data_IF_554900943027
#
_entry.id   IF_554900943027
#
_cell.length_a   1.000
_cell.length_b   1.000
_cell.length_c   1.000
_cell.angle_alpha   90.00
_cell.angle_beta   90.00
_cell.angle_gamma   90.00
#
_symmetry.space_group_name_H-M   'P 1'
#
loop_
_entity.id
_entity.type
_entity.pdbx_description
1 polymer ?
#
# COMPACT_ATOMS: atom_id res chain seq x y z
N UNK A 1 -5.88 4.95 -4.69
CA UNK A 1 -6.34 6.24 -4.66
C UNK A 1 -6.56 6.68 -5.69
N UNK A 2 -7.19 7.23 -6.56
CA UNK A 2 -8.07 8.08 -7.49
C UNK A 2 -6.75 9.18 -7.59
N UNK A 3 -6.62 9.74 -8.44
CA UNK A 3 -5.12 10.59 -8.47
C UNK A 3 -5.76 11.96 -7.86
N UNK A 4 -6.55 12.51 -8.39
CA UNK A 4 -6.93 13.51 -7.56
C UNK A 4 -7.08 13.63 -6.07
N UNK A 5 -7.20 12.65 -5.34
CA UNK A 5 -7.28 12.33 -3.96
C UNK A 5 -5.50 11.62 -3.48
N UNK A 6 -4.98 11.32 -4.43
CA UNK A 6 -3.68 11.51 -3.94
C UNK A 6 -2.89 12.43 -3.97
N UNK A 7 -3.28 13.52 -5.17
CA UNK A 7 -2.40 14.66 -4.96
C UNK A 7 -2.89 15.53 -3.50
N UNK A 8 -4.32 15.38 -3.69
CA UNK A 8 -4.74 16.10 -2.27
C UNK A 8 -3.63 16.23 -1.05
N UNK A 9 -3.26 14.57 -1.12
CA UNK A 9 -2.71 14.18 0.00
C UNK A 9 -0.95 14.15 0.02
N UNK A 10 -0.77 14.84 -1.35
CA UNK A 10 0.70 14.98 -1.35
C UNK A 10 1.59 14.24 -1.91
N UNK A 11 0.94 13.31 -2.59
CA UNK A 11 1.59 12.36 -3.57
C UNK A 11 1.60 12.65 -4.85
N UNK A 12 3.38 12.75 -5.57
CA UNK A 12 3.28 12.66 -6.75
C UNK A 12 2.60 11.65 -7.78
N UNK A 13 1.97 12.26 -8.56
CA UNK A 13 1.99 11.27 -9.97
C UNK A 13 1.84 11.91 -11.12
N UNK A 14 2.72 11.63 -12.20
CA UNK A 14 3.10 11.72 -13.61
C UNK A 14 3.60 10.66 -14.15
N UNK A 15 3.79 10.98 -15.30
CA UNK A 15 4.16 9.71 -16.28
C UNK A 15 5.37 8.98 -15.46
N UNK A 16 6.83 9.76 -14.93
CA UNK A 16 7.61 8.77 -14.46
C UNK A 16 7.15 8.24 -13.24
N UNK A 17 6.80 8.76 -12.21
CA UNK A 17 6.44 8.98 -10.74
C UNK A 17 4.58 9.00 -10.45
N UNK A 18 5.02 7.31 -9.81
CA UNK A 18 3.30 7.04 -9.17
C UNK A 18 3.75 6.80 -7.37
N UNK A 19 3.82 8.00 -6.52
CA UNK A 19 3.93 7.87 -4.97
C UNK A 19 2.68 7.08 -4.48
N UNK A 20 1.55 6.69 -5.19
CA UNK A 20 0.63 5.94 -4.72
C UNK A 20 1.13 3.89 -4.64
N UNK A 21 2.29 3.42 -5.21
CA UNK A 21 3.66 2.53 -4.59
C UNK A 21 4.09 2.69 -4.20
N UNK A 22 4.43 4.21 -3.51
CA UNK A 22 5.94 4.58 -2.53
C UNK A 22 4.67 3.84 -1.13
N UNK A 23 5.19 2.79 -0.52
CA UNK A 23 4.48 2.11 0.99
C UNK A 23 4.41 3.36 1.69
N UNK A 24 5.29 3.59 2.27
CA UNK A 24 5.83 4.65 3.66
C UNK A 24 4.40 6.03 2.85
N UNK A 25 4.57 6.52 1.97
CA UNK A 25 3.59 7.66 1.57
C UNK A 25 2.01 7.60 1.12
N UNK A 26 2.32 6.69 0.68
CA UNK A 26 0.34 5.94 0.34
C UNK A 26 -0.10 5.67 1.89
N UNK A 27 0.69 4.97 2.40
CA UNK A 27 0.14 4.78 4.18
C UNK A 27 0.12 6.12 4.80
N UNK A 28 1.04 6.86 4.76
CA UNK A 28 0.66 8.28 5.27
C UNK A 28 -0.73 9.08 5.12
N UNK A 29 -0.43 9.18 3.55
CA UNK A 29 -1.38 9.59 2.64
C UNK A 29 -3.11 8.67 3.11
N UNK A 30 -2.88 7.55 3.45
CA UNK A 30 -4.24 6.66 3.66
C UNK A 30 -4.65 7.52 5.24
N UNK A 31 -3.83 7.20 5.92
CA UNK A 31 -3.94 7.81 7.49
C UNK A 31 -4.20 8.88 7.20
N UNK A 32 -3.97 10.04 6.77
CA UNK A 32 -4.71 11.25 6.22
C UNK A 32 -5.98 11.62 6.26
N UNK A 33 -5.87 10.69 4.99
CA UNK A 33 -7.10 10.67 4.58
C UNK A 33 -8.99 10.00 5.39
N UNK A 34 -8.24 9.32 6.09
CA UNK A 34 -9.27 8.31 7.04
C UNK A 34 -9.24 8.89 8.41
N UNK A 35 -8.28 9.71 8.80
CA UNK A 35 -8.55 11.24 10.14
C UNK A 35 -9.56 12.12 9.72
N UNK A 36 -9.34 12.66 8.28
CA UNK A 36 -10.37 13.70 7.78
C UNK A 36 -11.82 13.33 7.38
N UNK A 37 -12.20 11.61 6.89
CA UNK A 37 -13.34 11.46 6.73
C UNK A 37 -14.02 11.03 8.15
N UNK A 38 -13.10 10.53 9.40
CA UNK A 38 -13.80 10.42 10.85
C UNK A 38 -14.10 11.81 11.35
N UNK A 39 -13.44 12.88 10.91
CA UNK A 39 -13.45 14.21 11.66
C UNK A 39 -14.73 14.53 11.29
N UNK A 40 -15.21 14.31 9.89
CA UNK A 40 -16.58 14.76 9.20
C UNK A 40 -17.98 13.76 9.59
N UNK A 41 -17.58 12.59 9.32
CA UNK A 41 -18.80 11.51 9.80
C UNK A 41 -18.69 11.15 11.36
N UNK A 42 -17.68 11.00 11.90
CA UNK A 42 -17.63 10.54 12.99
C UNK A 42 -18.08 8.86 13.62
N UNK A 43 -18.53 8.60 12.44
CA UNK A 43 -18.59 7.01 12.70
C UNK A 43 -17.93 6.33 11.77
N UNK A 44 -17.45 5.11 11.90
CA UNK A 44 -16.44 4.26 11.03
C UNK A 44 -16.49 3.36 10.25
N UNK A 45 -18.12 3.18 10.67
CA UNK A 45 -19.02 2.11 8.80
C UNK A 45 -19.32 3.23 7.62
N UNK A 46 -19.56 4.75 8.55
CA UNK A 46 -19.99 5.74 7.28
C UNK A 46 -18.52 6.21 6.90
N UNK A 47 -17.06 6.00 7.64
CA UNK A 47 -15.59 6.72 6.72
C UNK A 47 -15.53 5.38 6.07
N UNK A 48 -15.61 3.91 6.28
CA UNK A 48 -15.19 2.96 5.73
C UNK A 48 -16.12 3.01 4.12
N UNK A 49 -17.32 3.17 3.76
CA UNK A 49 -18.10 3.30 2.73
C UNK A 49 -17.59 5.04 2.32
N UNK A 50 -17.56 5.90 3.19
CA UNK A 50 -16.38 7.61 1.87
C UNK A 50 -15.62 6.82 1.29
N UNK A 51 -14.81 5.83 1.66
CA UNK A 51 -13.18 5.69 1.40
C UNK A 51 -13.42 4.84 0.01
N UNK A 52 -14.64 4.57 0.13
CA UNK A 52 -14.86 3.62 -1.25
C UNK A 52 -15.47 4.02 -2.28
N UNK A 53 -16.72 4.94 -1.85
CA UNK A 53 -17.54 5.57 -3.24
C UNK A 53 -17.24 7.05 -3.08
N UNK A 54 -16.34 7.34 -2.22
CA UNK A 54 -16.54 8.94 -2.04
C UNK A 54 -17.43 9.81 -1.17
N UNK A 55 -16.98 10.77 -0.63
CA UNK A 55 -17.61 11.67 0.35
C UNK A 55 -19.06 12.20 -0.40
N UNK A 56 -19.20 12.72 -1.16
CA UNK A 56 -19.86 13.25 -2.50
C UNK A 56 -21.52 12.45 -2.66
N UNK A 57 -20.71 11.26 -2.79
CA UNK A 57 -22.14 9.86 -3.55
C UNK A 57 -22.87 9.50 -1.76
N UNK A 58 -21.58 8.93 -0.46
CA UNK A 58 -21.96 9.19 0.40
C UNK A 58 -23.28 10.03 1.07
N UNK A 59 -23.00 11.84 1.03
CA UNK A 59 -23.42 12.23 1.57
C UNK A 59 -25.01 12.58 0.82
N UNK A 60 -24.68 12.16 -0.84
CA UNK A 60 -26.20 12.24 -1.47
C UNK A 60 -26.80 11.14 -1.29
N UNK A 61 -26.56 9.72 -0.62
CA UNK A 61 -27.41 8.86 -0.41
C UNK A 61 -27.77 9.11 1.30
N UNK A 62 -27.14 9.37 2.10
CA UNK A 62 -27.47 9.83 3.21
C UNK A 62 -28.87 11.16 2.99
N UNK A 63 -28.64 12.13 2.28
CA UNK A 63 -29.93 12.77 2.62
C UNK A 63 -30.99 12.10 1.38
N UNK A 64 -30.69 11.65 0.30
CA UNK A 64 -31.76 10.75 -0.26
C UNK A 64 -32.77 9.72 0.02
N UNK A 65 -31.95 9.09 1.15
CA UNK A 65 -32.83 8.08 2.00
C UNK A 65 -33.24 8.47 3.46
N UNK A 66 -32.43 9.14 3.82
CA UNK A 66 -32.83 10.11 4.97
C UNK A 66 -32.21 9.04 6.07
N UNK A 67 -31.37 8.36 5.83
CA UNK A 67 -30.44 7.87 6.98
C UNK A 67 -29.05 8.62 7.36
N UNK A 68 -29.27 8.07 8.82
CA UNK A 68 -27.32 8.79 9.09
C UNK A 68 -26.94 7.80 9.67
N UNK A 69 -27.04 6.41 9.41
CA UNK A 69 -26.81 5.49 9.83
C UNK A 69 -26.18 4.32 8.26
N UNK A 70 -25.23 3.69 8.72
CA UNK A 70 -24.43 2.67 7.38
C UNK A 70 -25.59 1.21 7.35
N UNK A 71 -26.05 1.44 8.05
CA UNK A 71 -27.04 -0.11 8.26
C UNK A 71 -28.22 0.24 7.63
N UNK A 72 -28.47 1.49 7.81
CA UNK A 72 -29.58 2.01 7.02
C UNK A 72 -30.27 2.33 5.89
N UNK A 73 -28.78 2.51 5.36
CA UNK A 73 -28.67 2.89 3.30
C UNK A 73 -28.47 1.64 2.85
N UNK A 74 -29.21 1.77 1.72
CA UNK A 74 -29.43 0.79 0.80
C UNK A 74 -28.15 1.41 0.04
N UNK A 75 -27.45 0.47 -0.61
CA UNK A 75 -26.38 0.73 -1.11
C UNK A 75 -26.05 -0.39 -2.48
N UNK A 76 -25.15 -0.17 -3.59
CA UNK A 76 -25.06 -1.70 -4.11
C UNK A 76 -24.15 -2.62 -3.81
N UNK A 77 -23.93 -4.02 -4.01
CA UNK A 77 -23.81 -4.74 -3.57
C UNK A 77 -22.24 -4.84 -3.16
N UNK A 78 -21.54 -3.93 -4.37
CA UNK A 78 -20.17 -3.41 -4.17
C UNK A 78 -19.78 -3.31 -2.98
N UNK A 79 -20.15 -1.62 -2.76
CA UNK A 79 -20.35 -0.91 -1.89
C UNK A 79 -20.69 -2.03 -0.10
N UNK A 80 -21.51 -1.98 -0.33
CA UNK A 80 -22.31 -2.87 0.96
C UNK A 80 -21.40 -3.76 1.48
N UNK A 81 -20.21 -4.40 0.52
CA UNK A 81 -19.52 -5.87 0.54
C UNK A 81 -18.57 -5.08 1.46
N UNK A 82 -17.85 -3.67 0.89
CA UNK A 82 -16.87 -3.32 1.02
C UNK A 82 -16.73 -2.84 3.22
N UNK A 83 -17.82 -2.56 3.51
CA UNK A 83 -17.47 -2.14 5.07
C UNK A 83 -17.70 -3.36 5.47
N UNK A 84 -18.18 -4.97 5.41
CA UNK A 84 -17.99 -5.87 5.80
C UNK A 84 -16.63 -6.54 6.23
N UNK A 85 -16.04 -6.51 4.59
CA UNK A 85 -14.66 -6.99 4.16
C UNK A 85 -13.58 -6.08 5.27
N UNK A 86 -13.75 -5.05 5.27
CA UNK A 86 -12.94 -4.23 6.51
C UNK A 86 -13.24 -4.76 7.73
N UNK A 87 -14.62 -4.68 8.08
CA UNK A 87 -15.39 -5.33 9.23
C UNK A 87 -14.31 -6.80 9.96
N UNK A 88 -14.33 -7.48 8.89
CA UNK A 88 -13.76 -8.99 8.86
C UNK A 88 -12.17 -8.76 8.99
N UNK A 89 -11.37 -8.24 8.05
CA UNK A 89 -10.15 -8.06 8.04
C UNK A 89 -9.92 -7.45 9.39
N UNK A 90 -10.55 -6.51 9.98
CA UNK A 90 -9.72 -6.05 11.23
C UNK A 90 -10.92 -6.86 12.67
N UNK A 91 -11.37 -7.64 12.51
CA UNK A 91 -11.53 -8.84 13.20
C UNK A 91 -10.92 -9.92 13.00
N UNK A 92 -10.23 -10.80 12.01
CA UNK A 92 -9.10 -11.59 12.50
C UNK A 92 -7.98 -10.75 12.86
N UNK A 93 -7.59 -9.88 11.77
CA UNK A 93 -6.49 -9.05 12.29
C UNK A 93 -6.17 -8.43 14.18
N UNK A 94 -7.49 -8.77 14.96
CA UNK A 94 -7.12 -8.25 16.24
C UNK A 94 -7.10 -10.04 16.59
N UNK A 95 -7.62 -10.45 15.78
CA UNK A 95 -7.42 -11.88 16.92
C UNK A 95 -7.38 -13.07 15.81
N UNK A 96 -6.07 -13.21 15.46
CA UNK A 96 -5.64 -14.22 14.34
C UNK A 96 -5.63 -15.62 14.46
N UNK A 97 -5.04 -15.98 15.55
CA UNK A 97 -5.35 -17.06 16.24
C UNK A 97 -6.74 -17.69 16.46
N UNK A 98 -8.01 -17.05 16.49
CA UNK A 98 -9.11 -17.40 16.86
C UNK A 98 -9.40 -17.56 15.79
N UNK A 99 -9.32 -17.33 14.74
CA UNK A 99 -9.68 -17.28 13.03
C UNK A 99 -8.85 -18.07 12.24
N UNK A 100 -8.43 -18.68 12.62
CA UNK A 100 -7.08 -20.15 12.07
C UNK A 100 -5.54 -19.37 11.47
N UNK A 101 -5.48 -17.66 11.72
CA UNK A 101 -4.85 -17.01 10.88
C UNK A 101 -2.88 -16.63 11.80
N UNK A 102 -2.66 -17.91 12.52
CA UNK A 102 -1.79 -18.24 13.09
C UNK A 102 -0.65 -18.76 12.22
N UNK A 103 0.08 -17.17 11.84
CA UNK A 103 1.40 -17.28 10.78
C UNK A 103 2.54 -17.33 11.79
N UNK A 104 3.12 -18.35 11.69
CA UNK A 104 4.42 -18.62 12.75
C UNK A 104 5.24 -17.59 12.08
N UNK A 105 6.96 -17.75 12.79
CA UNK A 105 7.72 -16.20 12.06
C UNK A 105 8.46 -16.81 11.26
N UNK A 106 8.42 -18.45 11.52
CA UNK A 106 9.26 -18.81 9.88
C UNK A 106 8.23 -19.02 8.74
N UNK A 107 6.87 -18.47 8.37
CA UNK A 107 6.16 -18.53 7.60
C UNK A 107 6.07 -16.79 7.15
N UNK A 108 6.60 -16.04 8.21
CA UNK A 108 6.37 -14.34 7.29
C UNK A 108 7.68 -14.24 6.24
N UNK A 109 7.25 -13.16 5.48
CA UNK A 109 7.86 -12.46 4.83
C UNK A 109 8.97 -11.86 5.01
N UNK A 110 10.14 -11.89 4.96
CA UNK A 110 11.33 -11.16 5.87
C UNK A 110 11.26 -10.09 5.60
N UNK A 111 11.82 -8.88 7.00
CA UNK A 111 11.79 -7.38 6.83
C UNK A 111 13.15 -7.81 5.40
N UNK A 112 13.59 -7.03 4.69
CA UNK A 112 14.95 -6.56 4.35
C UNK A 112 14.85 -5.18 4.63
N UNK A 113 16.47 -5.13 5.33
CA UNK A 113 16.78 -3.87 5.53
C UNK A 113 17.02 -2.83 4.38
N UNK A 114 16.75 -1.49 4.55
CA UNK A 114 17.12 -0.66 3.22
C UNK A 114 17.65 0.88 4.34
N UNK A 115 18.41 1.33 3.09
CA UNK A 115 18.85 2.52 3.42
C UNK A 115 18.13 3.63 2.67
N UNK A 116 17.77 4.97 3.07
CA UNK A 116 17.20 6.07 2.49
C UNK A 116 18.86 6.41 1.74
N UNK A 117 18.31 6.71 0.00
CA UNK A 117 19.35 7.65 -0.56
C UNK A 117 18.90 8.81 -1.13
N UNK A 118 18.87 9.61 -1.31
CA UNK A 118 18.65 10.79 -1.48
C UNK A 118 18.95 11.34 -2.86
N UNK A 119 17.96 11.29 -3.79
CA UNK A 119 17.94 11.99 -5.15
C UNK A 119 17.38 13.42 -5.08
N UNK A 120 18.67 13.85 -5.91
CA UNK A 120 18.81 15.58 -5.87
C UNK A 120 18.75 16.34 -7.56
N UNK A 121 19.24 15.04 -8.08
CA UNK A 121 19.97 15.06 -9.38
C UNK A 121 18.58 13.82 -10.78
N UNK A 122 18.65 14.65 -11.94
CA UNK A 122 17.99 13.53 -12.47
C UNK A 122 19.58 12.38 -12.94
N UNK A 123 18.18 11.25 -13.00
CA UNK A 123 18.46 10.19 -13.01
C UNK A 123 18.70 9.57 -14.68
N UNK A 124 19.10 9.49 -15.98
CA UNK A 124 18.62 9.86 -17.00
C UNK A 124 18.92 7.91 -17.35
N UNK A 125 19.25 7.12 -16.57
CA UNK A 125 19.62 5.37 -16.78
C UNK A 125 19.49 4.83 -15.62
N UNK A 126 18.55 4.94 -15.25
CA UNK A 126 18.19 3.73 -14.03
C UNK A 126 18.97 2.44 -13.97
N UNK A 127 18.80 2.07 -14.87
CA UNK A 127 19.98 0.63 -15.05
C UNK A 127 21.26 0.91 -14.46
N UNK A 128 22.01 1.76 -15.38
CA UNK A 128 23.29 2.36 -14.58
C UNK A 128 23.01 2.61 -13.07
N UNK A 129 22.36 3.73 -12.68
CA UNK A 129 22.40 4.16 -11.13
C UNK A 129 22.28 2.67 -10.50
N UNK A 130 21.73 1.77 -11.12
CA UNK A 130 21.56 0.27 -10.42
C UNK A 130 22.61 0.08 -10.72
N UNK A 131 23.49 -0.51 -11.30
CA UNK A 131 24.82 -0.72 -11.20
C UNK A 131 26.02 -0.08 -10.92
N UNK A 132 25.56 1.11 -10.37
CA UNK A 132 26.67 2.16 -9.29
C UNK A 132 26.48 1.89 -8.06
N UNK A 133 25.56 1.30 -7.72
CA UNK A 133 25.14 1.06 -6.02
C UNK A 133 25.06 -0.34 -5.87
N UNK A 134 25.30 -0.97 -6.75
CA UNK A 134 25.72 -2.43 -6.38
C UNK A 134 24.66 -3.38 -7.03
N UNK A 135 23.50 -2.85 -7.05
CA UNK A 135 22.53 -3.78 -7.63
C UNK A 135 22.20 -3.57 -8.89
N UNK A 136 21.11 -5.00 -9.08
CA UNK A 136 20.31 -5.07 -10.95
C UNK A 136 19.39 -3.74 -10.78
N UNK A 137 19.34 -3.94 -12.13
CA UNK A 137 17.67 -2.78 -12.37
C UNK A 137 16.45 -3.83 -11.57
N UNK A 138 16.51 -4.86 -11.47
CA UNK A 138 15.26 -5.82 -10.79
C UNK A 138 14.72 -5.16 -9.83
N UNK A 139 16.21 -4.87 -8.93
CA UNK A 139 16.08 -5.06 -7.27
C UNK A 139 15.74 -3.30 -6.83
N UNK A 140 16.08 -2.46 -8.10
CA UNK A 140 15.94 -1.30 -7.98
C UNK A 140 14.67 -0.88 -8.08
N UNK A 141 14.16 -1.82 -9.37
CA UNK A 141 12.08 -1.21 -9.61
C UNK A 141 11.70 -2.12 -7.99
N UNK A 142 12.04 -3.29 -7.11
CA UNK A 142 11.08 -4.33 -6.45
C UNK A 142 11.60 -3.42 -5.49
N UNK A 143 12.03 -2.41 -4.99
CA UNK A 143 12.37 -1.45 -3.91
C UNK A 143 11.65 0.18 -4.17
N UNK A 144 11.60 0.02 -5.26
CA UNK A 144 11.28 1.27 -5.41
C UNK A 144 10.33 1.26 -6.69
N UNK A 145 8.60 0.84 -6.45
CA UNK A 145 7.68 0.13 -7.72
C UNK A 145 7.57 1.73 -8.00
N UNK A 146 7.42 2.78 -7.19
CA UNK A 146 7.04 4.04 -6.91
C UNK A 146 7.89 4.91 -8.65
N UNK A 147 8.46 4.74 -8.93
CA UNK A 147 9.54 4.92 -10.35
C UNK A 147 8.89 4.16 -11.39
N UNK A 148 8.00 4.42 -12.39
CA UNK A 148 7.67 3.86 -13.30
C UNK A 148 8.42 3.57 -14.26
N UNK A 149 8.99 4.58 -14.59
CA UNK A 149 10.17 4.28 -16.11
C UNK A 149 11.57 3.89 -16.23
N UNK A 150 12.29 4.33 -16.90
CA UNK A 150 13.87 3.99 -17.30
C UNK A 150 14.83 4.95 -16.61
N UNK A 151 14.13 6.12 -15.94
CA UNK A 151 14.72 7.50 -15.23
C UNK A 151 13.77 7.94 -14.68
N UNK A 152 14.31 8.92 -13.71
CA UNK A 152 14.02 9.29 -12.64
C UNK A 152 14.47 11.02 -13.25
N UNK A 153 13.16 11.50 -13.79
CA UNK A 153 13.54 13.55 -14.08
C UNK A 153 13.38 14.14 -12.68
N UNK A 154 14.19 15.12 -11.97
CA UNK A 154 14.19 15.97 -10.74
C UNK A 154 14.09 17.20 -11.25
N UNK A 155 12.47 17.66 -11.09
CA UNK A 155 12.24 18.96 -11.44
C UNK A 155 12.78 20.01 -10.32
N UNK A 156 12.82 21.29 -10.50
CA UNK A 156 13.76 22.01 -9.71
C UNK A 156 13.19 22.23 -8.25
N UNK A 157 13.90 22.03 -6.89
CA UNK A 157 13.88 21.83 -5.72
C UNK A 157 12.85 21.14 -5.79
N UNK A 158 12.83 19.64 -6.22
CA UNK A 158 12.06 18.94 -5.62
C UNK A 158 13.52 17.89 -5.48
N UNK A 159 13.41 16.72 -4.70
CA UNK A 159 13.92 15.26 -4.15
C UNK A 159 13.23 14.60 -4.26
N UNK A 160 13.67 13.13 -4.03
CA UNK A 160 12.93 11.79 -3.60
C UNK A 160 14.53 10.97 -2.57
N UNK A 161 13.52 9.81 -2.57
CA UNK A 161 13.92 8.76 -1.39
C UNK A 161 14.44 7.63 -2.01
N UNK A 162 15.27 7.53 -2.36
CA UNK A 162 15.20 5.67 -2.97
C UNK A 162 15.64 4.74 -2.23
N UNK A 163 15.04 4.01 -2.24
CA UNK A 163 15.09 3.18 -0.85
C UNK A 163 16.27 1.63 -1.42
N UNK A 164 17.71 2.05 -0.87
CA UNK A 164 18.40 0.64 -1.60
C UNK A 164 18.22 -0.49 -0.18
N UNK A 165 18.74 -1.80 -0.71
CA UNK A 165 18.50 -2.57 0.31
C UNK A 165 20.05 -3.06 0.67
N UNK A 166 20.05 -2.81 1.79
CA UNK A 166 22.09 -2.95 2.51
C UNK A 166 22.42 -4.34 1.01
N UNK A 167 23.97 -3.77 1.24
CA UNK A 167 24.66 -4.59 0.43
C UNK A 167 24.74 -5.95 0.26
N UNK A 168 24.56 -6.49 1.45
CA UNK A 168 23.94 -8.13 1.98
C UNK A 168 22.83 -8.41 1.27
N UNK A 169 21.77 -7.83 1.34
CA UNK A 169 21.01 -8.20 0.17
C UNK A 169 20.74 -7.54 -1.45
N UNK A 170 21.95 -7.06 -1.61
CA UNK A 170 21.94 -6.68 -3.56
C UNK A 170 21.79 -8.05 -4.11
N UNK A 171 21.87 -9.21 -3.69
CA UNK A 171 21.76 -10.01 -4.33
C UNK A 171 20.44 -10.71 -4.74
N UNK A 172 19.81 -11.30 -5.72
CA UNK A 172 18.47 -11.27 -6.34
C UNK A 172 18.36 -13.06 -5.90
N UNK A 173 19.19 -13.25 -5.98
CA UNK A 173 19.31 -15.28 -6.00
C UNK A 173 18.90 -15.67 -4.19
N UNK A 174 20.20 -14.59 -3.76
CA UNK A 174 19.82 -15.22 -2.07
C UNK A 174 18.51 -14.52 -1.37
N UNK A 175 18.03 -13.27 -2.21
CA UNK A 175 16.71 -12.37 -1.68
C UNK A 175 15.61 -13.49 -2.07
N UNK A 176 15.84 -14.23 -3.41
CA UNK A 176 14.49 -15.54 -2.96
C UNK A 176 14.89 -16.43 -3.11
N UNK A 177 15.90 -16.88 -2.37
CA UNK A 177 16.26 -18.17 -1.51
C UNK A 177 15.99 -18.02 -0.05
N UNK A 178 16.05 -16.67 0.55
CA UNK A 178 14.97 -15.95 1.92
C UNK A 178 13.97 -16.05 1.86
N UNK A 179 13.22 -15.88 0.51
CA UNK A 179 11.60 -15.41 0.13
C UNK A 179 11.37 -16.97 0.12
N UNK A 180 11.89 -18.29 -0.50
CA UNK A 180 11.51 -19.45 -0.69
C UNK A 180 11.91 -20.46 0.63
N UNK A 181 12.93 -19.70 1.22
CA UNK A 181 13.28 -20.85 2.50
C UNK A 181 11.97 -20.26 3.36
N UNK A 182 11.65 -19.44 3.42
CA UNK A 182 10.22 -18.66 4.30
C UNK A 182 8.67 -18.78 3.51
N UNK A 183 8.73 -19.30 2.54
CA UNK A 183 7.60 -19.53 1.48
C UNK A 183 7.37 -21.12 1.89
N UNK A 184 7.29 -21.42 3.00
CA UNK A 184 6.21 -22.42 3.41
C UNK A 184 4.74 -22.99 2.97
N UNK A 185 4.23 -22.00 2.14
CA UNK A 185 2.79 -22.41 1.43
C UNK A 185 2.85 -23.84 0.79
N UNK A 186 3.32 -24.77 1.98
CA UNK A 186 2.41 -26.21 1.61
C UNK A 186 1.38 -25.64 2.32
N UNK A 187 0.11 -25.95 1.40
CA UNK A 187 -1.36 -26.26 1.55
C UNK A 187 -1.40 -27.50 2.40
N UNK A 188 -0.83 -27.48 3.75
CA UNK A 188 -1.13 -28.91 4.55
C UNK A 188 -2.39 -28.80 4.03
N UNK A 189 -2.46 -30.01 3.33
CA UNK A 189 -3.51 -31.06 3.05
C UNK A 189 -3.28 -31.37 4.53
N UNK A 190 -3.91 -30.54 5.70
CA UNK A 190 -4.35 -31.54 6.48
C UNK A 190 -6.01 -31.49 6.43
N UNK A 191 -6.03 -32.87 6.34
CA UNK A 191 -7.38 -34.03 6.43
C UNK A 191 -8.00 -33.67 7.28
N UNK A 192 -9.30 -33.08 7.66
CA UNK A 192 -9.66 -32.96 8.64
C UNK A 192 -10.22 -34.58 9.03
N UNK A 193 -9.30 -35.15 10.26
CA UNK A 193 -10.00 -36.51 11.20
C UNK A 193 -10.23 -35.87 12.23
#
# INVERSE_FOLDING_TARGET
FMKPTAEKYGLVINDEIDERYNLEKATEAAVKHLKELYSYYKNWTLVAAAYNVGTGNLDKAIANQKANSYYDLYFNEETARYVYRILALKTILSNPKKYGFYIPKSQRYPYIPTEKFLVDSTINDLAQFAIDKGLNYKLLKIFNPWIKKNKLTIENGKCFYIHLPKPEYRNIKKLMQIYLENDTLSLATDTIE
#
